data_IF_025421316524
#
_entry.id   IF_025421316524
#
_cell.length_a   1.000
_cell.length_b   1.000
_cell.length_c   1.000
_cell.angle_alpha   90.00
_cell.angle_beta   90.00
_cell.angle_gamma   90.00
#
_symmetry.space_group_name_H-M   'P 1'
#
loop_
_entity.id
_entity.type
_entity.pdbx_description
1 polymer ?
#
# COMPACT_ATOMS: atom_id res chain seq x y z
N UNK A 1 -33.07 35.02 16.41
CA UNK A 1 -31.48 34.71 16.73
C UNK A 1 -30.45 33.68 17.80
N UNK A 2 -30.97 33.91 18.90
CA UNK A 2 -30.20 33.08 19.36
C UNK A 2 -29.69 31.39 19.29
N UNK A 3 -31.13 30.55 18.79
CA UNK A 3 -31.47 29.55 18.59
C UNK A 3 -31.01 29.16 17.00
N UNK A 4 -31.15 30.04 15.90
CA UNK A 4 -30.32 29.81 14.62
C UNK A 4 -28.82 30.20 14.87
N UNK A 5 -28.26 30.70 15.68
CA UNK A 5 -27.18 31.30 15.81
C UNK A 5 -26.30 29.51 16.80
N UNK A 6 -26.97 29.28 17.19
CA UNK A 6 -26.74 28.29 17.99
C UNK A 6 -26.44 26.97 16.59
N UNK A 7 -27.84 26.99 15.86
CA UNK A 7 -27.53 25.77 15.06
C UNK A 7 -26.87 26.24 13.96
N UNK A 8 -26.06 27.28 13.69
CA UNK A 8 -24.92 27.82 12.34
C UNK A 8 -23.67 26.80 13.15
N UNK A 9 -23.47 27.76 14.26
CA UNK A 9 -22.07 26.65 15.05
C UNK A 9 -22.18 25.39 15.07
N UNK A 10 -23.01 24.60 15.37
CA UNK A 10 -23.56 23.29 15.27
C UNK A 10 -22.95 22.44 14.27
N UNK A 11 -23.76 23.16 12.93
CA UNK A 11 -23.07 22.79 11.49
C UNK A 11 -22.04 23.22 10.96
N UNK A 12 -21.61 24.35 11.94
CA UNK A 12 -19.96 24.51 11.33
C UNK A 12 -18.99 23.99 11.65
N UNK A 13 -19.46 23.52 13.30
CA UNK A 13 -18.40 22.44 13.98
C UNK A 13 -18.05 21.18 13.28
N UNK A 14 -19.77 20.58 12.36
CA UNK A 14 -19.47 19.19 12.07
C UNK A 14 -19.04 19.43 10.67
N UNK A 15 -18.76 20.33 10.31
CA UNK A 15 -17.68 21.04 9.12
C UNK A 15 -16.33 20.85 9.03
N UNK A 16 -15.45 21.05 10.20
CA UNK A 16 -14.67 21.08 10.42
C UNK A 16 -13.82 19.40 10.91
N UNK A 17 -14.46 18.85 10.96
CA UNK A 17 -14.17 17.16 10.95
C UNK A 17 -14.05 16.03 9.82
N UNK A 18 -14.36 16.90 8.42
CA UNK A 18 -14.45 15.85 7.15
C UNK A 18 -12.93 15.66 6.96
N UNK A 19 -11.66 15.10 7.86
CA UNK A 19 -10.49 14.47 7.02
C UNK A 19 -11.35 13.74 6.19
N UNK A 20 -10.30 13.94 4.76
CA UNK A 20 -10.05 13.10 3.85
C UNK A 20 -9.28 12.28 4.20
N UNK A 21 -9.39 11.05 4.35
CA UNK A 21 -8.62 9.76 4.12
C UNK A 21 -8.44 9.52 3.16
N UNK A 22 -7.59 9.97 2.19
CA UNK A 22 -7.03 10.10 0.64
C UNK A 22 -6.06 8.40 1.56
N UNK A 23 -6.57 7.59 0.27
CA UNK A 23 -5.69 6.19 0.04
C UNK A 23 -4.58 6.81 -1.14
N UNK A 24 -3.25 6.45 -0.15
CA UNK A 24 -2.00 7.17 -0.73
C UNK A 24 -0.83 6.06 -0.53
N UNK A 25 -0.05 5.85 -1.37
CA UNK A 25 1.50 5.80 -0.94
C UNK A 25 2.21 6.52 -0.46
N UNK A 26 3.01 5.80 0.94
CA UNK A 26 3.18 6.65 1.99
C UNK A 26 4.62 6.09 2.31
N UNK A 27 6.02 6.42 2.28
CA UNK A 27 7.20 6.53 2.73
C UNK A 27 6.90 6.06 4.52
N UNK A 28 7.35 4.76 4.46
CA UNK A 28 8.16 4.39 6.12
C UNK A 28 9.14 4.35 6.07
N UNK A 29 9.76 5.55 6.44
CA UNK A 29 11.82 5.62 6.77
C UNK A 29 12.01 5.19 5.44
N UNK A 30 13.47 4.44 5.80
CA UNK A 30 14.48 4.37 4.78
C UNK A 30 14.02 3.24 3.64
N UNK A 31 13.71 2.24 4.31
CA UNK A 31 13.14 0.93 3.39
C UNK A 31 11.83 0.55 2.90
N UNK A 32 10.84 1.18 3.79
CA UNK A 32 9.15 0.45 3.28
C UNK A 32 8.31 1.77 2.77
N UNK A 33 7.77 1.27 2.01
CA UNK A 33 6.31 1.91 1.32
C UNK A 33 5.40 1.48 1.76
N UNK A 34 4.37 2.39 2.40
CA UNK A 34 2.96 1.59 2.96
C UNK A 34 1.91 2.27 1.89
N UNK A 35 1.26 1.36 1.24
CA UNK A 35 -0.07 1.28 0.65
C UNK A 35 -1.33 1.09 1.34
N UNK A 36 -2.13 2.27 1.40
CA UNK A 36 -3.08 2.12 2.42
C UNK A 36 -4.22 1.69 1.92
N UNK A 37 -4.00 1.25 0.33
CA UNK A 37 -5.33 1.19 -0.34
C UNK A 37 -5.77 -0.47 -0.43
N UNK A 38 -4.48 -0.87 -0.59
CA UNK A 38 -4.17 -2.31 -0.18
C UNK A 38 -4.09 -2.58 1.48
N UNK A 39 -3.47 -1.96 2.44
CA UNK A 39 -3.39 -2.07 3.67
C UNK A 39 -1.89 -2.77 3.66
N UNK A 40 -1.14 -2.81 2.10
CA UNK A 40 -0.37 -3.36 2.48
C UNK A 40 1.41 -2.55 2.78
N UNK A 41 2.33 -3.06 3.08
CA UNK A 41 3.86 -2.46 3.27
C UNK A 41 5.08 -3.42 2.65
N UNK A 42 5.51 -2.47 1.48
CA UNK A 42 6.41 -3.36 0.62
C UNK A 42 7.57 -2.63 0.87
N UNK A 43 8.76 -3.74 0.83
CA UNK A 43 10.24 -2.98 -0.05
C UNK A 43 10.48 -2.45 -0.81
N UNK A 44 11.05 -1.09 -0.35
CA UNK A 44 11.79 0.03 -1.41
C UNK A 44 12.53 -0.85 -2.21
N UNK A 45 13.48 -1.41 -1.65
CA UNK A 45 14.32 -2.47 -2.82
C UNK A 45 13.72 -4.13 -2.92
N UNK A 46 13.26 -4.48 -4.22
CA UNK A 46 12.46 -5.75 -4.24
C UNK A 46 13.14 -6.75 -4.81
N UNK A 47 14.57 -6.42 -4.83
CA UNK A 47 16.03 -7.24 -5.00
C UNK A 47 16.63 -7.35 -4.02
N UNK A 48 16.20 -7.60 -2.67
CA UNK A 48 16.71 -7.68 -1.23
C UNK A 48 17.59 -9.10 -1.37
N UNK A 49 17.51 -10.03 -2.04
CA UNK A 49 18.37 -10.80 -2.40
C UNK A 49 19.83 -11.26 -3.11
N UNK A 50 19.42 -10.06 -3.87
CA UNK A 50 20.27 -10.02 -5.27
C UNK A 50 20.73 -11.05 -6.23
N UNK A 51 20.20 -12.06 -6.15
CA UNK A 51 20.53 -13.32 -6.86
C UNK A 51 19.08 -14.11 -7.59
N UNK A 52 19.04 -14.24 -8.31
CA UNK A 52 17.89 -15.45 -8.98
C UNK A 52 17.40 -16.67 -8.33
N UNK A 53 16.33 -16.92 -7.82
CA UNK A 53 15.51 -17.60 -7.07
C UNK A 53 15.19 -18.24 -8.16
N UNK A 54 13.96 -19.65 -7.99
CA UNK A 54 13.20 -20.13 -8.34
C UNK A 54 11.98 -19.90 -7.71
N UNK A 55 11.02 -20.10 -7.88
CA UNK A 55 9.42 -19.75 -7.37
C UNK A 55 9.49 -20.51 -6.28
N UNK A 56 9.84 -21.61 -6.14
CA UNK A 56 9.54 -22.47 -4.50
C UNK A 56 10.79 -21.76 -3.82
N UNK A 57 12.01 -21.34 -4.07
CA UNK A 57 12.53 -21.04 -3.21
C UNK A 57 12.53 -19.34 -2.93
N UNK A 58 12.17 -18.57 -3.92
CA UNK A 58 11.72 -17.03 -3.31
C UNK A 58 10.27 -17.34 -2.59
N UNK A 59 9.72 -18.36 -2.46
CA UNK A 59 8.06 -18.56 -1.61
C UNK A 59 8.95 -18.82 -0.08
N UNK A 60 10.05 -19.60 -0.11
CA UNK A 60 10.20 -19.97 1.17
C UNK A 60 11.53 -18.85 1.80
N UNK A 61 12.45 -17.92 0.77
CA UNK A 61 12.77 -16.95 1.30
C UNK A 61 11.93 -16.04 1.73
N UNK A 62 10.83 -15.74 0.95
CA UNK A 62 9.95 -14.37 1.56
C UNK A 62 9.14 -14.78 3.38
N UNK A 63 9.06 -16.06 3.76
CA UNK A 63 8.19 -16.90 4.78
C UNK A 63 9.62 -16.81 5.80
N UNK A 64 10.59 -16.99 5.27
CA UNK A 64 11.81 -16.62 6.38
C UNK A 64 12.37 -15.40 6.89
N UNK A 65 11.93 -14.30 6.25
CA UNK A 65 12.91 -13.51 5.77
C UNK A 65 12.67 -12.84 7.28
N UNK A 66 13.57 -12.29 8.04
CA UNK A 66 13.47 -11.17 9.16
C UNK A 66 14.29 -9.80 8.53
N UNK A 67 13.31 -8.46 8.52
CA UNK A 67 13.97 -7.57 7.77
C UNK A 67 13.33 -6.72 8.69
N UNK A 68 14.44 -5.78 9.51
CA UNK A 68 14.21 -4.67 10.33
C UNK A 68 12.56 -4.76 11.40
N UNK A 69 13.02 -6.27 11.58
CA UNK A 69 12.14 -6.70 13.06
C UNK A 69 10.73 -6.82 12.74
N UNK A 70 10.40 -7.19 11.14
CA UNK A 70 9.35 -7.67 10.98
C UNK A 70 9.63 -9.33 10.02
N UNK A 71 8.90 -10.51 10.94
CA UNK A 71 9.33 -11.60 10.21
C UNK A 71 7.58 -12.09 9.30
N UNK A 72 6.75 -11.42 8.90
CA UNK A 72 5.79 -11.68 8.51
C UNK A 72 6.02 -11.64 6.69
N UNK A 73 6.97 -11.03 5.97
CA UNK A 73 6.90 -10.97 4.53
C UNK A 73 6.20 -12.08 3.90
N UNK A 74 5.79 -11.76 2.79
CA UNK A 74 5.18 -12.96 1.31
C UNK A 74 5.49 -12.35 0.19
N UNK A 75 5.92 -13.18 -0.90
CA UNK A 75 5.58 -12.64 -1.98
C UNK A 75 3.97 -11.99 -2.55
N UNK A 76 4.30 -11.09 -3.46
CA UNK A 76 2.70 -10.40 -3.60
C UNK A 76 1.88 -11.58 -4.28
N UNK A 77 0.57 -10.92 -4.34
CA UNK A 77 -0.76 -12.42 -4.67
C UNK A 77 -0.88 -11.26 -5.82
N UNK A 78 -1.33 -12.76 -6.94
CA UNK A 78 -1.14 -12.64 -8.62
C UNK A 78 -2.65 -12.61 -8.94
N UNK A 79 -2.89 -11.77 -9.74
CA UNK A 79 -4.02 -12.10 -10.65
C UNK A 79 -4.12 -12.85 -12.00
N UNK A 80 -4.59 -14.21 -11.71
CA UNK A 80 -4.17 -14.87 -13.21
C UNK A 80 -5.62 -15.29 -14.25
N UNK A 81 -6.78 -13.95 -13.86
CA UNK A 81 -7.65 -13.54 -14.88
C UNK A 81 -6.85 -12.19 -15.77
N UNK A 82 -6.25 -11.29 -15.42
CA UNK A 82 -5.76 -10.65 -16.40
C UNK A 82 -4.54 -10.99 -16.63
N UNK A 83 -3.91 -10.82 -17.79
CA UNK A 83 -2.76 -11.29 -18.73
C UNK A 83 -2.39 -10.20 -19.63
N UNK A 84 -1.01 -9.36 -19.48
CA UNK A 84 -0.76 -8.59 -20.14
C UNK A 84 -0.52 -6.84 -19.10
N UNK A 85 -1.07 -5.92 -20.20
CA UNK A 85 -1.48 -4.80 -19.69
C UNK A 85 -2.68 -4.09 -19.27
N UNK A 86 -2.49 -3.13 -18.16
CA UNK A 86 -3.71 -2.62 -17.33
C UNK A 86 -4.32 -3.60 -16.44
N UNK A 87 -3.52 -4.59 -16.17
CA UNK A 87 -4.28 -5.67 -15.08
C UNK A 87 -3.89 -5.04 -13.99
N UNK A 88 -5.03 -4.23 -12.89
CA UNK A 88 -4.66 -3.95 -11.50
C UNK A 88 -5.58 -4.94 -10.34
N UNK A 89 -5.82 -6.29 -11.16
CA UNK A 89 -6.07 -6.79 -9.90
C UNK A 89 -5.36 -7.97 -9.04
N UNK A 90 -3.97 -7.47 -9.26
CA UNK A 90 -2.63 -7.81 -8.80
C UNK A 90 -2.31 -7.39 -7.99
N UNK A 91 -1.32 -7.50 -6.70
CA UNK A 91 -1.00 -6.41 -5.86
C UNK A 91 -0.21 -5.70 -6.39
N UNK A 92 0.79 -6.24 -6.92
CA UNK A 92 1.86 -5.73 -8.47
C UNK A 92 1.68 -4.76 -9.16
N UNK A 93 0.07 -5.11 -9.72
CA UNK A 93 -0.62 -4.59 -10.89
C UNK A 93 -1.57 -3.34 -10.15
N UNK A 94 -1.77 -3.22 -9.11
CA UNK A 94 -2.19 -1.94 -8.13
C UNK A 94 -1.03 -0.94 -7.51
N UNK A 95 0.24 -1.52 -7.50
CA UNK A 95 1.18 -0.96 -6.84
C UNK A 95 1.70 0.10 -8.41
N UNK A 96 1.51 -1.09 -9.77
CA UNK A 96 2.48 -0.22 -10.96
C UNK A 96 1.13 0.49 -11.16
N UNK A 97 0.14 0.64 -11.37
CA UNK A 97 -1.26 0.88 -12.46
C UNK A 97 -2.39 2.29 -11.57
N UNK A 98 -2.06 1.47 -10.74
CA UNK A 98 -3.42 2.61 -9.83
C UNK A 98 -1.96 3.18 -9.00
N UNK A 99 -1.39 3.14 -7.94
CA UNK A 99 -0.47 3.81 -7.31
C UNK A 99 0.76 4.74 -8.12
N UNK A 100 1.17 4.38 -9.13
CA UNK A 100 1.66 4.95 -10.28
C UNK A 100 3.73 4.92 -9.67
N UNK A 101 3.40 3.71 -9.10
CA UNK A 101 5.27 3.17 -9.07
C UNK A 101 5.63 2.68 -10.25
N UNK A 102 6.69 3.83 -10.84
CA UNK A 102 7.38 2.87 -12.37
C UNK A 102 9.22 2.58 -11.38
N UNK A 103 9.71 1.50 -12.14
CA UNK A 103 11.22 1.13 -11.91
C UNK A 103 11.92 2.60 -12.02
N UNK A 104 12.63 2.89 -11.56
CA UNK A 104 13.82 3.72 -11.49
C UNK A 104 14.64 3.49 -12.59
#
# INVERSE_FOLDING_TARGET
>A
MKKISMYLSVILLVFMFAATVQADLSERGDFFLYDSDQNITWLKNANLYEYQMTWSQAVDWAENLDYQGYDDWRLPDTDISCLGYDCTGSEMGHLYYNDGISSG
#
